data_IF_499030271504
#
_entry.id   IF_499030271504
#
_cell.length_a   1.000
_cell.length_b   1.000
_cell.length_c   1.000
_cell.angle_alpha   90.00
_cell.angle_beta   90.00
_cell.angle_gamma   90.00
#
_symmetry.space_group_name_H-M   'P 1'
#
loop_
_entity.id
_entity.type
_entity.pdbx_description
1 polymer ?
#
# COMPACT_ATOMS: atom_id res chain seq x y z
N UNK A 1 3.71 3.54 -5.71
CA UNK A 1 4.93 2.92 -5.35
C UNK A 1 5.14 1.65 -5.73
N UNK A 2 5.39 0.66 -7.13
CA UNK A 2 5.03 -0.31 -7.63
C UNK A 2 5.57 -1.14 -6.77
N UNK A 3 7.06 -1.08 -6.49
CA UNK A 3 7.93 -1.88 -5.37
C UNK A 3 7.15 -2.26 -4.03
N UNK A 4 6.22 -1.35 -3.09
CA UNK A 4 5.38 -1.59 -2.18
C UNK A 4 4.33 -2.56 -2.49
N UNK A 5 3.06 -2.75 -3.81
CA UNK A 5 2.44 -3.26 -3.89
C UNK A 5 2.93 -4.68 -4.04
N UNK A 6 4.02 -5.04 -4.79
CA UNK A 6 4.77 -6.00 -5.25
C UNK A 6 5.57 -6.59 -3.79
N UNK A 7 5.92 -6.18 -2.92
CA UNK A 7 6.34 -6.83 -1.59
C UNK A 7 4.93 -6.98 -0.68
N UNK A 8 3.78 -6.26 -0.59
CA UNK A 8 2.37 -6.70 0.10
C UNK A 8 2.23 -7.86 -0.99
N UNK A 9 1.71 -8.29 -2.12
CA UNK A 9 1.49 -9.59 -2.45
C UNK A 9 2.39 -10.91 -2.12
N UNK A 10 3.43 -10.22 -2.36
CA UNK A 10 4.86 -11.53 -1.94
C UNK A 10 4.86 -11.71 -0.27
N UNK A 11 3.79 -10.84 0.58
CA UNK A 11 3.81 -11.14 1.94
C UNK A 11 2.34 -11.84 2.30
N UNK A 12 1.60 -12.19 0.84
CA UNK A 12 0.27 -12.96 1.05
C UNK A 12 -0.93 -11.36 1.56
N UNK A 13 -1.03 -10.25 0.93
CA UNK A 13 -2.01 -9.25 1.20
C UNK A 13 -2.20 -9.67 -0.35
N UNK A 14 -3.61 -9.48 -0.36
CA UNK A 14 -4.66 -9.94 -1.47
C UNK A 14 -5.65 -9.03 -1.72
N UNK A 15 -5.30 -7.57 -0.72
CA UNK A 15 -6.38 -6.39 -0.92
C UNK A 15 -6.42 -5.71 -2.27
N UNK A 16 -6.90 -5.83 -3.43
CA UNK A 16 -6.85 -5.22 -4.60
C UNK A 16 -6.96 -3.70 -4.56
N UNK A 17 -7.86 -2.99 -3.87
CA UNK A 17 -7.85 -1.88 -3.38
C UNK A 17 -6.39 -1.30 -2.44
N UNK A 18 -5.88 -1.75 -1.79
CA UNK A 18 -4.51 -1.74 -1.24
C UNK A 18 -3.37 -1.65 -2.69
N UNK A 19 -3.48 -2.36 -3.55
CA UNK A 19 -2.60 -3.26 -4.41
C UNK A 19 -2.64 -2.06 -5.52
N UNK A 20 -4.06 -1.69 -5.84
CA UNK A 20 -3.99 -1.05 -6.91
C UNK A 20 -3.90 0.93 -6.59
N UNK A 21 -4.12 0.97 -4.92
CA UNK A 21 -3.53 2.15 -4.74
C UNK A 21 -1.86 2.62 -4.53
N UNK A 22 -1.22 1.17 -4.44
CA UNK A 22 0.10 1.30 -4.41
C UNK A 22 0.90 1.27 -5.90
N UNK A 23 0.03 0.65 -7.06
CA UNK A 23 0.02 0.98 -8.65
C UNK A 23 -0.46 1.87 -9.36
N UNK A 24 -1.79 2.59 -8.39
CA UNK A 24 -1.73 4.00 -9.22
C UNK A 24 -1.26 5.07 -8.68
N UNK A 25 -1.48 6.29 -9.45
CA UNK A 25 -0.44 7.36 -9.48
C UNK A 25 -0.91 8.11 -8.31
N UNK A 26 -0.47 8.98 -7.68
CA UNK A 26 -0.94 9.36 -6.44
C UNK A 26 0.77 9.76 -5.26
N UNK A 27 -0.05 10.46 -4.56
CA UNK A 27 1.11 11.20 -3.34
C UNK A 27 1.39 10.04 -2.13
N UNK A 28 2.26 9.44 -2.29
CA UNK A 28 2.12 8.43 -0.64
C UNK A 28 3.03 8.96 0.56
N UNK A 29 2.40 10.13 0.75
CA UNK A 29 3.27 10.84 2.07
C UNK A 29 2.36 10.42 3.36
N UNK A 30 2.98 10.42 4.03
CA UNK A 30 2.04 10.35 5.80
C UNK A 30 1.06 11.21 5.67
N UNK A 31 -0.33 10.30 6.20
CA UNK A 31 -1.35 10.37 5.50
C UNK A 31 -2.09 9.80 4.33
N UNK A 32 -0.92 9.03 3.41
CA UNK A 32 -1.67 7.51 3.04
C UNK A 32 -2.08 6.62 3.74
N UNK A 33 -3.50 6.00 3.98
CA UNK A 33 -3.91 5.18 4.76
C UNK A 33 -3.45 4.30 4.25
N UNK A 34 -2.55 3.71 3.19
CA UNK A 34 -1.60 2.26 3.34
C UNK A 34 -0.77 2.37 4.11
N UNK A 35 0.25 3.22 4.37
CA UNK A 35 1.08 3.74 4.91
C UNK A 35 0.96 3.56 6.29
N UNK A 36 -0.23 4.15 7.30
CA UNK A 36 -0.62 4.32 8.18
C UNK A 36 -1.50 2.29 8.89
N UNK A 37 -2.00 1.95 7.29
CA UNK A 37 -2.40 0.54 8.26
C UNK A 37 -0.97 -0.05 8.26
N UNK A 38 0.33 -0.29 7.57
CA UNK A 38 1.55 -0.97 7.19
C UNK A 38 2.24 -0.56 8.39
N UNK A 39 2.54 1.14 9.30
CA UNK A 39 2.97 1.60 10.22
C UNK A 39 1.68 0.74 11.64
N UNK A 40 0.94 0.32 11.13
CA UNK A 40 -0.33 -0.26 12.58
C UNK A 40 -0.11 0.94 13.15
N UNK A 41 -0.48 2.06 12.34
CA UNK A 41 -1.45 3.60 13.00
C UNK A 41 -2.65 3.30 13.04
N UNK A 42 -3.47 2.78 14.00
CA UNK A 42 -4.79 3.21 14.38
C UNK A 42 -5.56 4.40 15.15
#
# INVERSE_FOLDING_TARGET
MPILADALQDAGCGDEKLLSHCRGPGPHVRSCWVVDLVLGKQ
#
